data_IF_542920931681
#
_entry.id   IF_542920931681
#
_cell.length_a   1.000
_cell.length_b   1.000
_cell.length_c   1.000
_cell.angle_alpha   90.00
_cell.angle_beta   90.00
_cell.angle_gamma   90.00
#
_symmetry.space_group_name_H-M   'P 1'
#
loop_
_entity.id
_entity.type
_entity.pdbx_description
1 polymer ?
#
# COMPACT_ATOMS: atom_id res chain seq x y z
N UNK A 1 -11.85 -4.36 -13.36
CA UNK A 1 -11.95 -3.17 -12.55
C UNK A 1 -10.32 -2.24 -12.71
N UNK A 2 -10.61 -1.21 -13.18
CA UNK A 2 -9.06 -0.82 -12.64
C UNK A 2 -8.73 0.31 -11.65
N UNK A 3 -7.27 0.36 -11.03
CA UNK A 3 -7.52 1.41 -9.98
C UNK A 3 -6.89 2.54 -10.75
N UNK A 4 -7.47 3.69 -10.05
CA UNK A 4 -6.98 5.31 -10.84
C UNK A 4 -6.18 5.93 -8.87
N UNK A 5 -5.18 6.95 -9.72
CA UNK A 5 -4.63 7.83 -8.67
C UNK A 5 -4.94 9.01 -9.05
N UNK A 6 -6.46 9.55 -8.81
CA UNK A 6 -7.08 10.77 -8.94
C UNK A 6 -7.35 11.17 -7.77
N UNK A 7 -8.10 13.01 -8.28
CA UNK A 7 -7.73 13.67 -7.58
C UNK A 7 -9.39 13.93 -6.66
N UNK A 8 -9.50 13.43 -5.76
CA UNK A 8 -11.19 14.09 -5.51
C UNK A 8 -10.94 15.47 -5.02
N UNK A 9 -12.11 16.60 -4.94
CA UNK A 9 -12.20 17.49 -4.99
C UNK A 9 -12.86 18.15 -3.98
N UNK A 10 -12.70 18.96 -3.15
CA UNK A 10 -13.14 19.46 -1.60
C UNK A 10 -12.50 20.90 -2.05
N UNK A 11 -13.61 21.76 -0.64
CA UNK A 11 -13.46 22.75 -0.53
C UNK A 11 -14.94 23.89 -0.69
N UNK A 12 -14.65 25.48 -1.04
CA UNK A 12 -15.83 25.58 -1.24
C UNK A 12 -15.96 26.27 -2.76
N UNK A 13 -16.80 27.17 -3.16
CA UNK A 13 -17.31 28.15 -3.97
C UNK A 13 -15.76 29.33 -3.89
N UNK A 14 -14.76 29.18 -5.17
CA UNK A 14 -13.85 30.20 -5.32
C UNK A 14 -12.88 29.61 -4.22
N UNK A 15 -12.51 28.61 -3.31
CA UNK A 15 -11.55 28.02 -2.71
C UNK A 15 -11.43 26.57 -3.35
N UNK A 16 -11.15 25.92 -4.00
CA UNK A 16 -10.44 24.19 -4.25
C UNK A 16 -9.73 24.01 -3.06
N UNK A 17 -9.62 22.63 -2.95
CA UNK A 17 -8.72 22.04 -2.04
C UNK A 17 -8.93 20.90 -3.10
N UNK A 18 -7.79 19.62 -3.09
CA UNK A 18 -8.11 18.50 -3.67
C UNK A 18 -7.42 17.71 -2.58
N UNK A 19 -7.92 16.40 -2.40
CA UNK A 19 -6.86 15.10 -2.07
C UNK A 19 -6.60 14.23 -2.80
N UNK A 20 -5.51 13.55 -2.89
CA UNK A 20 -4.88 12.64 -4.01
C UNK A 20 -5.55 11.43 -3.14
N UNK A 21 -6.16 10.62 -4.00
CA UNK A 21 -6.80 9.53 -3.56
C UNK A 21 -7.21 8.09 -4.75
N UNK A 22 -6.53 7.16 -4.02
CA UNK A 22 -6.62 5.77 -4.67
C UNK A 22 -7.90 5.49 -5.02
N UNK A 23 -8.86 5.27 -5.95
CA UNK A 23 -9.80 4.86 -6.07
C UNK A 23 -10.14 3.89 -7.27
N UNK A 24 -11.13 3.02 -7.44
CA UNK A 24 -11.14 1.94 -8.67
C UNK A 24 -12.10 3.24 -9.40
N UNK A 25 -11.62 3.13 -10.56
CA UNK A 25 -11.88 3.91 -11.90
C UNK A 25 -13.39 4.21 -12.27
N UNK A 26 -14.35 3.30 -11.94
CA UNK A 26 -15.88 3.36 -11.91
C UNK A 26 -16.66 4.28 -10.94
N UNK A 27 -15.67 4.21 -9.79
CA UNK A 27 -15.88 4.99 -8.83
C UNK A 27 -16.21 6.45 -9.12
N UNK A 28 -17.27 7.44 -8.47
CA UNK A 28 -17.77 8.66 -8.87
C UNK A 28 -16.93 9.66 -8.65
N UNK A 29 -16.47 10.94 -8.79
CA UNK A 29 -15.24 11.83 -8.78
C UNK A 29 -14.87 11.86 -6.97
N UNK A 30 -16.10 11.97 -6.16
CA UNK A 30 -15.93 12.18 -5.11
C UNK A 30 -16.52 11.24 -4.09
N UNK A 31 -16.53 10.04 -4.61
CA UNK A 31 -17.12 8.63 -4.02
C UNK A 31 -15.82 8.16 -2.73
N UNK A 32 -15.87 7.10 -2.04
CA UNK A 32 -15.22 6.29 -1.00
C UNK A 32 -13.91 5.85 -1.57
N UNK A 33 -12.59 6.40 -1.05
CA UNK A 33 -11.14 6.16 -1.64
C UNK A 33 -11.26 4.87 -0.98
N UNK A 34 -10.15 4.05 -1.71
CA UNK A 34 -9.50 2.89 -0.68
C UNK A 34 -8.24 3.38 -0.16
N UNK A 35 -7.49 4.63 -0.19
CA UNK A 35 -6.46 4.68 0.31
C UNK A 35 -6.00 6.75 -0.10
N UNK A 36 -6.66 7.27 0.98
CA UNK A 36 -5.48 8.68 0.84
C UNK A 36 -4.18 9.04 0.69
N UNK A 37 -3.74 9.27 -0.30
CA UNK A 37 -2.03 9.34 -0.41
C UNK A 37 -1.23 10.64 -0.62
N UNK A 38 -2.45 11.75 -0.43
CA UNK A 38 -1.79 12.97 -0.43
C UNK A 38 -3.09 14.15 -0.65
N UNK A 39 -2.52 15.45 -0.61
CA UNK A 39 -3.41 16.59 -0.79
C UNK A 39 -2.44 18.04 -1.82
N UNK A 40 -3.78 18.40 -2.70
CA UNK A 40 -2.83 19.71 -3.54
C UNK A 40 -3.84 20.60 -2.80
N UNK A 41 -3.20 21.92 -2.09
CA UNK A 41 -4.23 23.24 -2.67
C UNK A 41 -3.29 24.05 -3.45
N UNK A 42 -4.18 24.80 -4.20
CA UNK A 42 -3.16 25.68 -5.41
C UNK A 42 -3.75 27.14 -5.11
N UNK A 43 -4.27 27.19 -3.74
CA UNK A 43 -4.20 28.47 -3.09
C UNK A 43 -3.03 29.00 -2.53
N UNK A 44 -2.85 27.82 -1.79
CA UNK A 44 -1.17 28.57 -0.69
C UNK A 44 0.12 29.16 -1.62
N UNK A 45 0.65 30.08 -1.36
CA UNK A 45 1.33 30.43 -1.88
C UNK A 45 2.71 30.08 -1.93
N UNK A 46 2.63 29.77 -1.02
CA UNK A 46 4.16 28.51 -0.54
C UNK A 46 4.19 27.45 -1.28
N UNK A 47 5.30 27.06 -2.41
CA UNK A 47 5.80 26.28 -2.68
C UNK A 47 5.50 24.47 -1.90
N UNK A 48 6.28 24.80 -0.68
CA UNK A 48 6.05 23.57 -0.01
C UNK A 48 4.79 22.87 0.68
N UNK A 49 4.30 23.86 1.20
CA UNK A 49 2.92 23.72 1.41
C UNK A 49 1.92 23.65 0.52
N UNK A 50 2.01 23.43 -0.50
CA UNK A 50 1.13 23.48 -1.49
C UNK A 50 0.52 21.90 -2.24
N UNK A 51 1.67 20.54 -1.99
CA UNK A 51 1.88 19.47 -2.18
C UNK A 51 2.45 18.91 -1.51
N UNK A 52 1.33 18.02 -0.60
CA UNK A 52 1.75 16.84 0.42
C UNK A 52 1.34 15.26 -0.45
N UNK A 53 2.42 14.44 -0.69
CA UNK A 53 2.40 13.40 -1.16
C UNK A 53 2.96 12.25 -0.05
N UNK A 54 2.63 11.28 0.19
CA UNK A 54 3.23 9.83 0.69
C UNK A 54 3.91 9.19 -0.81
N UNK A 55 5.14 9.30 -1.34
CA UNK A 55 5.59 9.08 -1.76
C UNK A 55 5.85 7.59 -2.34
N UNK A 56 6.08 6.95 -1.07
CA UNK A 56 6.16 5.16 -0.53
C UNK A 56 5.01 4.90 -1.16
N UNK A 57 4.08 5.09 -0.91
CA UNK A 57 2.48 4.80 -0.72
C UNK A 57 2.07 5.00 -2.46
N UNK A 58 2.77 5.80 -3.18
CA UNK A 58 1.91 6.18 -4.17
C UNK A 58 2.95 5.32 -4.89
N UNK A 59 3.97 4.82 -5.34
CA UNK A 59 5.19 4.12 -5.58
C UNK A 59 4.68 2.63 -5.61
N UNK A 60 4.37 1.93 -4.82
CA UNK A 60 3.58 0.96 -4.12
C UNK A 60 2.22 0.69 -4.91
N UNK A 61 1.62 1.59 -5.09
CA UNK A 61 0.47 1.41 -6.17
C UNK A 61 0.27 1.76 -7.36
N UNK A 62 1.25 2.12 -7.97
CA UNK A 62 2.02 2.51 -9.26
C UNK A 62 2.11 0.99 -9.54
N UNK A 63 3.47 0.39 -8.89
CA UNK A 63 3.62 -1.46 -8.99
C UNK A 63 2.99 -1.77 -8.94
N UNK A 64 1.59 -2.24 -7.83
CA UNK A 64 0.71 -2.71 -8.42
C UNK A 64 -0.23 -2.40 -9.77
N UNK A 65 0.02 -1.78 -10.21
CA UNK A 65 -0.62 -1.45 -11.44
C UNK A 65 -1.46 0.04 -11.69
N UNK A 66 -1.74 0.69 -10.72
CA UNK A 66 -2.67 1.87 -10.40
C UNK A 66 -1.79 2.51 -11.36
N UNK A 67 -2.85 3.55 -12.49
CA UNK A 67 -2.49 4.63 -13.43
C UNK A 67 -3.14 5.75 -12.63
N UNK A 68 -1.70 6.55 -12.88
CA UNK A 68 -2.16 8.15 -12.13
C UNK A 68 -3.01 8.95 -13.48
N UNK A 69 -3.89 9.65 -12.85
CA UNK A 69 -4.13 11.11 -13.82
C UNK A 69 -2.87 11.90 -14.42
N UNK A 70 -3.28 12.60 -15.67
CA UNK A 70 -2.48 13.53 -15.80
C UNK A 70 -1.41 14.39 -15.12
N UNK A 71 -2.65 15.13 -14.56
CA UNK A 71 -2.48 16.28 -13.17
C UNK A 71 -1.11 15.67 -12.09
N UNK A 72 -1.90 14.41 -11.81
CA UNK A 72 -1.62 13.78 -10.16
C UNK A 72 0.22 13.36 -10.84
N UNK A 73 0.28 12.86 -11.94
CA UNK A 73 1.34 12.43 -12.87
C UNK A 73 2.14 13.56 -12.79
N UNK A 74 2.12 14.73 -13.13
CA UNK A 74 2.32 15.83 -13.43
C UNK A 74 3.27 16.68 -11.79
N UNK A 75 2.28 16.66 -11.12
CA UNK A 75 2.82 16.39 -9.46
C UNK A 75 3.72 15.47 -8.71
N UNK A 76 3.72 14.21 -9.19
CA UNK A 76 4.34 13.46 -8.94
C UNK A 76 6.26 13.50 -9.35
N UNK A 77 5.90 14.16 -10.45
CA UNK A 77 7.06 14.23 -11.58
C UNK A 77 7.22 15.46 -10.85
N UNK A 78 7.02 17.20 -10.21
CA UNK A 78 7.47 18.31 -9.89
C UNK A 78 8.08 17.68 -8.36
N UNK A 79 7.32 16.68 -7.58
CA UNK A 79 8.17 16.14 -6.55
C UNK A 79 8.96 15.51 -6.14
N UNK A 80 9.09 14.31 -7.59
CA UNK A 80 10.56 13.73 -7.61
C UNK A 80 11.25 14.77 -7.77
N UNK A 81 11.32 15.84 -8.38
CA UNK A 81 12.38 17.17 -9.33
C UNK A 81 12.40 18.07 -8.29
N UNK A 82 11.97 17.66 -6.55
CA UNK A 82 12.44 18.48 -5.86
C UNK A 82 11.70 20.22 -5.93
N UNK A 83 10.89 20.42 -7.04
CA UNK A 83 10.61 21.65 -7.34
C UNK A 83 9.48 22.36 -5.92
N UNK A 84 8.79 21.21 -5.29
CA UNK A 84 8.18 22.04 -4.00
C UNK A 84 8.86 22.10 -2.65
N UNK A 85 9.75 21.52 -2.46
CA UNK A 85 10.60 21.69 -1.39
C UNK A 85 9.77 20.91 -0.50
N UNK A 86 10.74 20.11 0.77
CA UNK A 86 10.34 18.97 1.30
C UNK A 86 9.12 19.71 2.46
N UNK A 87 7.61 19.19 2.14
CA UNK A 87 7.35 19.34 2.92
C UNK A 87 6.58 17.88 3.66
N UNK A 88 6.90 17.24 4.93
CA UNK A 88 6.08 15.95 5.43
C UNK A 88 5.05 15.67 4.86
N UNK A 89 4.75 14.31 4.83
CA UNK A 89 3.19 13.99 4.21
C UNK A 89 2.67 13.77 5.02
N UNK A 90 1.23 14.14 5.71
CA UNK A 90 0.32 13.80 6.77
C UNK A 90 0.61 12.51 6.92
N UNK A 91 0.31 11.50 8.06
CA UNK A 91 0.66 10.95 8.49
C UNK A 91 -0.92 9.63 8.40
N UNK A 92 -0.65 8.63 7.55
CA UNK A 92 -1.74 8.22 7.21
C UNK A 92 -3.27 8.05 7.78
N UNK A 93 -4.18 8.69 7.33
CA UNK A 93 -5.66 8.65 7.31
C UNK A 93 -6.41 7.28 8.21
N UNK A 94 -5.79 6.25 7.07
CA UNK A 94 -6.84 4.88 7.36
C UNK A 94 -5.17 4.10 7.45
N UNK A 95 -5.02 3.55 8.67
CA UNK A 95 -4.87 2.49 8.82
C UNK A 95 -5.08 1.40 7.77
N UNK A 96 -3.80 0.97 7.42
CA UNK A 96 -3.25 -0.39 6.50
C UNK A 96 -4.37 -1.51 7.01
N UNK A 97 -5.76 -1.70 6.14
CA UNK A 97 -5.69 -3.02 6.44
C UNK A 97 -5.35 -4.03 6.08
N UNK A 98 -4.11 -4.73 6.53
CA UNK A 98 -3.29 -5.48 5.98
C UNK A 98 -3.99 -6.55 5.51
N UNK A 99 -3.35 -6.76 4.04
CA UNK A 99 -3.37 -7.88 3.66
C UNK A 99 -3.28 -8.89 4.26
N UNK A 100 -3.62 -10.10 4.44
CA UNK A 100 -3.76 -11.06 5.35
C UNK A 100 -1.63 -11.74 4.12
N UNK A 101 -1.12 -11.16 5.29
CA UNK A 101 0.15 -12.67 4.60
C UNK A 101 -0.38 -13.64 3.91
N UNK A 102 0.86 -13.78 2.88
CA UNK A 102 0.18 -15.18 1.98
C UNK A 102 0.89 -16.06 2.81
N UNK A 103 -0.04 -16.53 3.10
CA UNK A 103 0.57 -18.53 4.18
C UNK A 103 1.73 -19.15 3.09
N UNK A 104 3.00 -19.14 3.47
CA UNK A 104 3.97 -19.82 1.88
C UNK A 104 3.97 -21.23 2.31
N UNK A 105 2.53 -21.39 1.42
CA UNK A 105 2.37 -22.97 0.95
C UNK A 105 4.23 -23.71 -0.01
N UNK A 106 3.72 -24.76 0.42
CA UNK A 106 5.58 -25.70 0.58
C UNK A 106 6.37 -25.43 -0.52
N UNK A 107 7.14 -25.62 -0.39
CA UNK A 107 8.66 -26.41 -0.99
C UNK A 107 8.43 -27.77 -0.54
N UNK A 108 7.89 -28.64 -1.40
CA UNK A 108 8.15 -30.08 -1.24
C UNK A 108 9.92 -30.25 -1.91
N UNK A 109 10.33 -31.22 -1.70
CA UNK A 109 11.34 -32.06 -2.40
C UNK A 109 12.38 -31.78 -2.96
N UNK A 110 13.85 -31.69 -2.16
CA UNK A 110 14.69 -32.75 -2.70
C UNK A 110 15.97 -32.93 -1.65
N UNK A 111 16.04 -33.51 -0.54
CA UNK A 111 17.42 -34.22 -0.33
C UNK A 111 16.98 -35.48 0.62
N UNK A 112 17.53 -36.73 0.39
CA UNK A 112 17.13 -37.69 0.67
C UNK A 112 18.74 -38.23 1.88
N UNK A 113 17.87 -39.17 2.23
CA UNK A 113 18.54 -39.94 3.33
C UNK A 113 18.95 -39.37 4.78
N UNK A 114 18.70 -40.09 6.05
CA UNK A 114 19.34 -41.18 7.23
C UNK A 114 18.28 -41.73 8.06
N UNK A 115 18.18 -42.96 7.95
CA UNK A 115 17.77 -43.59 9.43
C UNK A 115 16.74 -43.60 9.56
N UNK A 116 16.10 -44.68 9.57
CA UNK A 116 14.84 -45.21 10.21
C UNK A 116 14.78 -45.85 11.69
N UNK A 117 14.33 -46.34 12.12
CA UNK A 117 13.89 -46.92 12.95
C UNK A 117 14.05 -47.16 14.21
N UNK A 118 13.39 -46.65 15.63
CA UNK A 118 12.99 -47.80 16.24
C UNK A 118 11.45 -47.03 17.13
N UNK A 119 10.28 -47.90 17.11
CA UNK A 119 8.90 -47.40 17.83
C UNK A 119 8.66 -48.26 18.98
N UNK A 120 8.37 -47.50 19.97
CA UNK A 120 7.40 -48.87 21.05
C UNK A 120 7.76 -49.46 21.70
N UNK A 121 7.54 -50.00 22.76
CA UNK A 121 6.55 -49.62 23.90
C UNK A 121 6.75 -50.55 25.21
N UNK A 122 6.34 -50.19 26.76
CA UNK A 122 5.93 -51.24 27.43
C UNK A 122 6.37 -52.61 27.74
N UNK A 123 6.74 -52.78 28.53
CA UNK A 123 6.11 -53.75 30.34
C UNK A 123 5.69 -55.00 29.82
N UNK A 124 6.13 -56.40 29.87
CA UNK A 124 5.61 -57.70 30.68
C UNK A 124 6.99 -58.41 30.82
N UNK A 125 6.68 -58.39 32.21
CA UNK A 125 6.93 -59.65 32.95
C UNK A 125 7.92 -61.05 33.03
N UNK A 126 8.84 -61.82 33.41
CA UNK A 126 9.06 -62.51 34.38
C UNK A 126 9.42 -64.05 33.16
N UNK A 127 10.73 -64.85 33.67
CA UNK A 127 11.14 -65.80 33.96
C UNK A 127 12.79 -66.35 34.41
N UNK A 128 13.16 -66.40 35.34
CA UNK A 128 13.71 -67.53 35.73
C UNK A 128 14.98 -67.67 35.36
N UNK A 129 16.23 -68.30 36.37
CA UNK A 129 17.50 -68.84 36.26
C UNK A 129 18.59 -68.35 37.18
#
# INVERSE_FOLDING_TARGET
MSVRIRMKRLGRRHRPYYRICIMDARSPRDGRAIEEVGSYDPMVRDKAARVKLNMERIEHWVSVGAQPSEKVAALIRKVKMNKFGTAAAPPPLTAPKEPPAPEPEAPEASAEESTGEEAAAETTESTEG
#
